data_IF_471288101305
#
_entry.id   IF_471288101305
#
_cell.length_a   1.000
_cell.length_b   1.000
_cell.length_c   1.000
_cell.angle_alpha   90.00
_cell.angle_beta   90.00
_cell.angle_gamma   90.00
#
_symmetry.space_group_name_H-M   'P 1'
#
loop_
_entity.id
_entity.type
_entity.pdbx_description
1 polymer ?
#
# COMPACT_ATOMS: atom_id res chain seq x y z
N UNK A 1 20.53 8.95 3.63
CA UNK A 1 19.72 8.88 4.49
C UNK A 1 20.28 7.70 5.17
N UNK A 2 19.91 7.17 6.45
CA UNK A 2 20.09 5.89 6.79
C UNK A 2 18.72 5.11 7.26
N UNK A 3 18.49 4.29 7.76
CA UNK A 3 17.44 3.44 7.95
C UNK A 3 16.87 3.59 9.27
N UNK A 4 17.44 4.39 9.91
CA UNK A 4 16.90 4.68 11.08
C UNK A 4 15.74 6.42 10.59
N UNK A 5 16.24 7.13 10.09
CA UNK A 5 15.78 8.29 9.57
C UNK A 5 14.23 7.94 8.62
N UNK A 6 14.54 7.02 7.73
CA UNK A 6 12.85 6.31 7.06
C UNK A 6 12.00 6.09 7.91
N UNK A 7 12.13 5.44 9.30
CA UNK A 7 11.57 5.02 10.29
C UNK A 7 11.43 6.23 11.39
N UNK A 8 11.68 7.47 11.36
CA UNK A 8 11.49 8.03 11.78
C UNK A 8 10.69 9.17 10.93
N UNK A 9 10.38 9.20 9.95
CA UNK A 9 9.88 10.01 8.46
C UNK A 9 8.83 9.20 8.63
N UNK A 10 8.76 7.89 8.61
CA UNK A 10 7.87 7.00 8.65
C UNK A 10 6.44 7.36 9.50
N UNK A 11 6.68 7.49 11.07
CA UNK A 11 6.04 7.84 11.99
C UNK A 11 6.06 9.51 12.02
N UNK A 12 6.55 10.40 11.49
CA UNK A 12 5.96 11.74 11.12
C UNK A 12 5.06 11.89 10.15
N UNK A 13 5.47 11.36 9.11
CA UNK A 13 4.72 11.72 7.87
C UNK A 13 3.50 10.70 7.80
N UNK A 14 3.09 9.79 8.27
CA UNK A 14 1.67 9.11 8.34
C UNK A 14 1.33 8.91 9.91
N UNK A 15 -0.29 8.71 9.26
CA UNK A 15 -0.79 9.00 10.51
C UNK A 15 -1.38 7.06 10.83
N UNK A 16 -1.12 6.78 12.50
CA UNK A 16 -0.99 5.51 12.87
C UNK A 16 -2.14 4.34 12.45
N UNK A 17 -2.80 5.30 11.68
CA UNK A 17 -4.22 3.99 11.10
C UNK A 17 -3.35 3.79 9.53
N UNK A 18 -2.91 4.99 8.70
CA UNK A 18 -2.56 4.41 7.64
C UNK A 18 -0.89 3.42 8.05
N UNK A 19 -0.37 3.40 8.88
CA UNK A 19 0.95 2.73 8.85
C UNK A 19 0.38 1.52 9.76
N UNK A 20 -0.93 1.13 10.19
CA UNK A 20 -1.28 -0.19 10.61
C UNK A 20 -1.70 -0.16 9.40
N UNK A 21 -2.43 -0.01 8.19
CA UNK A 21 -3.16 -0.31 7.33
C UNK A 21 -2.08 -0.79 6.14
N UNK A 22 -0.97 -0.03 6.13
CA UNK A 22 0.00 -0.55 5.20
C UNK A 22 1.04 -1.91 5.39
N UNK A 23 0.95 -1.88 6.87
CA UNK A 23 1.45 -2.90 7.74
C UNK A 23 0.81 -4.16 7.16
N UNK A 24 -0.96 -4.22 7.39
CA UNK A 24 -1.32 -5.22 7.58
C UNK A 24 -1.93 -5.46 6.02
N UNK A 25 -1.68 -4.37 5.11
CA UNK A 25 -2.29 -4.85 3.52
C UNK A 25 -0.75 -5.50 3.03
N UNK A 26 0.56 -5.39 3.39
CA UNK A 26 2.02 -6.07 2.98
C UNK A 26 1.74 -7.31 3.11
N UNK A 27 0.96 -7.81 4.19
CA UNK A 27 1.49 -8.97 5.42
C UNK A 27 0.27 -10.19 4.91
N UNK A 28 -0.99 -9.25 4.60
CA UNK A 28 -2.25 -10.08 3.94
C UNK A 28 -1.40 -10.31 2.35
N UNK A 29 -0.75 -9.30 1.58
CA UNK A 29 -0.21 -9.74 0.03
C UNK A 29 0.28 -10.70 0.50
N UNK A 30 1.57 -10.45 1.35
CA UNK A 30 2.65 -11.53 1.13
C UNK A 30 2.16 -13.44 1.06
N UNK A 31 1.06 -13.59 2.05
CA UNK A 31 0.60 -14.51 2.44
C UNK A 31 -0.55 -15.07 1.26
N UNK A 32 -1.29 -14.05 0.35
CA UNK A 32 -2.67 -14.02 -0.22
C UNK A 32 -1.89 -14.12 -1.88
N UNK A 33 -1.78 -12.96 -2.03
CA UNK A 33 -1.64 -12.45 -3.10
C UNK A 33 0.10 -13.01 -3.82
N UNK A 34 -0.45 -13.58 -5.62
CA UNK A 34 0.81 -14.39 -6.23
C UNK A 34 2.05 -14.19 -6.42
N UNK A 35 1.95 -12.79 -6.66
CA UNK A 35 3.18 -11.93 -6.71
C UNK A 35 3.79 -11.44 -5.33
N UNK A 36 2.69 -11.18 -4.06
CA UNK A 36 3.63 -11.00 -3.10
C UNK A 36 3.12 -9.64 -2.93
N UNK A 37 2.55 -9.32 -3.63
CA UNK A 37 2.15 -7.62 -3.67
C UNK A 37 0.62 -7.54 -3.97
N UNK A 38 -0.11 -5.97 -2.79
CA UNK A 38 -1.84 -5.95 -2.98
C UNK A 38 -1.96 -5.08 -4.37
N UNK A 39 -3.09 -6.71 -4.64
CA UNK A 39 -4.16 -6.15 -5.31
C UNK A 39 -4.53 -4.90 -5.18
N UNK A 40 -5.54 -4.38 -6.13
CA UNK A 40 -6.18 -3.37 -6.29
C UNK A 40 -7.82 -3.36 -5.58
N UNK A 41 -8.44 -4.13 -5.01
CA UNK A 41 -9.41 -4.78 -4.22
C UNK A 41 -8.47 -4.61 -2.93
N UNK A 42 -7.71 -5.57 -2.89
CA UNK A 42 -7.23 -5.69 -1.45
C UNK A 42 -6.77 -4.21 -0.81
N UNK A 43 -6.19 -3.01 -1.48
CA UNK A 43 -5.78 -1.89 -1.00
C UNK A 43 -7.61 -1.30 -0.93
N UNK A 44 -8.46 -1.48 -1.60
CA UNK A 44 -10.19 -0.63 -1.43
C UNK A 44 -10.48 -1.42 0.01
N UNK A 45 -10.59 -2.62 0.29
CA UNK A 45 -10.52 -3.01 1.52
C UNK A 45 -9.89 -2.76 2.77
N UNK A 46 -8.63 -2.99 2.89
CA UNK A 46 -7.94 -2.44 3.94
C UNK A 46 -8.03 -0.69 4.07
N UNK A 47 -7.98 -0.36 2.95
CA UNK A 47 -8.36 1.38 3.23
C UNK A 47 -9.99 1.47 3.97
N UNK A 48 -10.72 0.92 3.26
CA UNK A 48 -12.42 1.32 4.40
C UNK A 48 -11.99 0.44 5.66
N UNK A 49 -11.53 -0.86 5.52
CA UNK A 49 -11.20 -1.14 7.55
C UNK A 49 -10.53 -0.18 8.12
N UNK A 50 -9.54 0.29 7.92
CA UNK A 50 -8.63 1.05 8.81
C UNK A 50 -9.47 3.09 8.27
N UNK A 51 -10.41 3.11 7.65
CA UNK A 51 -10.73 4.21 7.36
C UNK A 51 -9.56 5.36 6.71
N UNK A 52 -9.01 4.51 6.16
CA UNK A 52 -7.70 5.77 5.32
C UNK A 52 -7.94 5.96 4.00
N UNK A 53 -7.11 7.13 3.39
CA UNK A 53 -7.35 7.30 1.87
C UNK A 53 -6.97 6.29 0.81
N UNK A 54 -7.71 5.67 0.60
CA UNK A 54 -7.01 4.90 -0.77
C UNK A 54 -5.77 4.84 -1.23
N UNK A 55 -5.49 6.54 -1.82
CA UNK A 55 -4.58 6.78 -2.53
C UNK A 55 -3.22 7.00 -1.84
N UNK A 56 -3.36 7.34 -0.80
CA UNK A 56 -1.96 7.30 0.26
C UNK A 56 -1.75 5.80 0.35
N UNK A 57 -2.75 4.97 0.80
CA UNK A 57 -1.88 3.68 1.08
C UNK A 57 -1.36 2.78 0.21
N UNK A 58 -2.54 3.31 -1.14
CA UNK A 58 -1.46 2.52 -2.51
C UNK A 58 -0.35 3.51 -2.38
N UNK A 59 -0.39 4.18 -2.89
CA UNK A 59 1.34 5.20 -2.49
C UNK A 59 2.39 4.76 -1.78
N UNK A 60 2.14 4.39 -0.98
CA UNK A 60 2.99 3.35 0.09
C UNK A 60 3.39 2.31 -0.37
N UNK A 61 2.43 1.51 -0.96
CA UNK A 61 2.63 0.28 -1.86
C UNK A 61 3.00 0.40 -3.07
N UNK A 62 3.41 1.46 -3.83
CA UNK A 62 4.22 1.88 -4.86
C UNK A 62 3.16 2.25 -6.30
N UNK A 63 1.36 2.23 -5.77
CA UNK A 63 1.05 2.30 -6.82
C UNK A 63 -0.13 3.94 -6.40
N UNK A 64 0.56 4.48 -7.79
CA UNK A 64 0.09 5.97 -7.74
C UNK A 64 -1.61 6.27 -8.22
N UNK A 65 -2.60 6.82 -7.79
CA UNK A 65 -3.93 7.21 -7.97
C UNK A 65 -4.26 8.30 -8.48
N UNK A 66 -5.16 8.74 -9.28
CA UNK A 66 -5.59 9.84 -9.47
C UNK A 66 -6.83 9.79 -10.31
N UNK A 67 -8.12 10.67 -10.46
CA UNK A 67 -9.15 10.61 -11.16
C UNK A 67 -8.97 11.19 -12.52
N UNK A 68 -9.76 10.40 -13.25
CA UNK A 68 -10.20 11.20 -14.47
C UNK A 68 -11.38 10.44 -14.41
N UNK A 69 -12.18 11.95 -15.13
CA UNK A 69 -13.93 12.44 -14.25
C UNK A 69 -14.32 11.11 -13.15
N UNK A 70 -15.15 10.58 -13.83
CA UNK A 70 -15.53 9.44 -12.52
C UNK A 70 -15.06 8.27 -12.12
N UNK A 71 -13.71 7.99 -13.05
CA UNK A 71 -13.15 6.88 -12.88
C UNK A 71 -12.03 6.87 -12.02
N UNK A 72 -11.59 6.33 -10.89
CA UNK A 72 -9.94 6.51 -10.07
C UNK A 72 -9.62 5.18 -10.89
N UNK A 73 -7.74 5.88 -11.42
CA UNK A 73 -6.85 5.22 -12.34
C UNK A 73 -5.87 4.62 -11.36
N UNK A 74 -4.91 3.71 -11.48
CA UNK A 74 -4.11 3.20 -10.74
C UNK A 74 -3.12 2.98 -11.42
N UNK A 75 -1.71 3.53 -11.45
CA UNK A 75 -0.55 3.19 -11.94
C UNK A 75 0.20 2.21 -10.93
N UNK A 76 0.70 1.08 -11.21
CA UNK A 76 1.27 0.31 -10.56
C UNK A 76 2.91 0.29 -10.28
N UNK A 77 3.60 0.92 -10.70
CA UNK A 77 5.21 1.15 -10.70
C UNK A 77 5.96 -0.13 -9.97
N UNK A 78 5.47 -1.43 -9.71
CA UNK A 78 6.33 -2.30 -9.67
C UNK A 78 5.73 -3.49 -10.71
N UNK A 79 4.61 -3.14 -10.71
CA UNK A 79 4.46 -3.96 -12.35
C UNK A 79 4.59 -3.70 -13.37
N UNK A 80 4.32 -2.45 -13.53
CA UNK A 80 4.49 -1.41 -14.84
C UNK A 80 4.63 -0.25 -14.31
N UNK A 81 5.98 0.40 -14.73
CA UNK A 81 6.60 1.29 -14.00
C UNK A 81 6.53 2.35 -14.97
N UNK A 82 6.14 2.19 -16.67
CA UNK A 82 5.51 2.85 -17.64
C UNK A 82 4.28 3.64 -17.75
N UNK A 83 3.25 2.88 -16.98
CA UNK A 83 2.38 3.72 -16.10
C UNK A 83 2.44 4.95 -15.41
N UNK A 84 3.36 5.17 -14.60
CA UNK A 84 3.77 6.38 -13.84
C UNK A 84 4.50 7.42 -14.64
N UNK A 85 5.17 7.38 -15.59
CA UNK A 85 5.86 7.96 -16.46
C UNK A 85 4.66 8.61 -17.36
N UNK A 86 3.70 8.03 -17.81
CA UNK A 86 2.87 8.81 -19.05
C UNK A 86 1.70 9.73 -17.53
N UNK A 87 1.51 9.37 -16.26
CA UNK A 87 1.35 10.32 -15.73
C UNK A 87 1.55 11.69 -15.35
N UNK A 88 0.84 13.03 -15.87
CA UNK A 88 1.64 13.98 -15.41
C UNK A 88 1.46 14.61 -13.99
N UNK A 89 2.44 14.57 -13.19
CA UNK A 89 2.39 14.95 -11.44
C UNK A 89 1.67 15.61 -11.14
N UNK A 90 0.56 16.93 -11.97
CA UNK A 90 -0.41 17.32 -11.46
C UNK A 90 -1.62 16.99 -11.55
N UNK A 91 -1.28 15.66 -11.42
CA UNK A 91 -3.04 15.18 -11.51
C UNK A 91 -2.99 14.43 -9.85
N UNK A 92 -1.75 14.30 -9.51
CA UNK A 92 -1.98 13.66 -8.04
C UNK A 92 -2.18 14.35 -7.30
N UNK A 93 -2.46 14.13 -6.17
CA UNK A 93 -3.08 14.97 -4.61
C UNK A 93 -1.46 14.79 -3.85
N UNK A 94 -0.94 16.03 -3.11
CA UNK A 94 0.20 16.04 -2.65
C UNK A 94 0.25 15.05 -1.63
N UNK A 95 -0.49 14.35 -1.01
CA UNK A 95 -0.46 13.57 0.06
C UNK A 95 -0.31 11.97 -0.26
N UNK A 96 -0.77 11.83 -1.91
CA UNK A 96 -0.03 10.73 -2.31
C UNK A 96 0.88 10.70 -3.30
N UNK A 97 1.20 11.63 -3.84
CA UNK A 97 2.98 12.17 -3.90
C UNK A 97 3.94 11.93 -3.03
N UNK A 98 3.72 12.22 -1.67
CA UNK A 98 4.36 12.16 -0.36
C UNK A 98 4.66 10.92 0.37
N UNK A 99 3.25 10.06 -0.29
CA UNK A 99 3.54 8.97 0.07
C UNK A 99 4.36 8.09 -0.84
N UNK A 100 4.35 7.75 -2.23
CA UNK A 100 5.23 7.84 -3.31
C UNK A 100 6.90 7.74 -3.25
N UNK A 101 6.54 9.07 -2.81
CA UNK A 101 8.40 9.71 -2.76
C UNK A 101 9.12 8.90 -1.87
N UNK A 102 8.15 8.54 -0.24
CA UNK A 102 8.85 7.95 0.71
C UNK A 102 8.69 6.40 0.10
N UNK A 103 7.45 5.53 -0.35
CA UNK A 103 8.04 4.45 -0.95
C UNK A 103 9.28 3.97 -1.98
N UNK A 104 9.46 5.10 -2.74
CA UNK A 104 10.44 5.01 -3.78
C UNK A 104 11.93 5.32 -2.95
N UNK A 105 12.30 5.94 -2.15
CA UNK A 105 13.33 6.24 -0.86
C UNK A 105 13.77 5.47 -0.23
N UNK A 106 12.09 4.51 0.01
CA UNK A 106 12.63 2.66 1.26
C UNK A 106 12.97 1.91 0.37
N UNK A 107 12.64 2.05 -1.39
CA UNK A 107 12.53 0.76 -2.18
C UNK A 107 13.86 0.89 -2.91
N UNK A 108 14.62 2.43 -2.48
CA UNK A 108 16.38 2.26 -2.88
C UNK A 108 17.26 2.21 -1.83
N UNK A 109 16.51 2.40 -0.62
CA UNK A 109 17.45 1.98 0.20
C UNK A 109 18.15 0.89 0.61
N UNK A 110 19.77 0.83 0.64
CA UNK A 110 20.64 -0.74 0.18
C UNK A 110 20.11 -1.98 1.10
N UNK A 111 20.12 -2.80 0.24
CA UNK A 111 19.50 -4.72 0.57
C UNK A 111 19.69 -5.17 2.25
N UNK A 112 20.76 -4.58 3.01
CA UNK A 112 21.47 -4.72 4.24
C UNK A 112 20.45 -3.48 5.29
N UNK A 113 19.75 -2.53 5.02
CA UNK A 113 18.59 -1.62 5.51
C UNK A 113 17.40 -1.99 5.42
N UNK A 114 16.88 -2.66 4.02
CA UNK A 114 15.69 -2.92 3.54
C UNK A 114 15.51 -4.68 4.31
N UNK A 115 15.90 -5.35 4.35
CA UNK A 115 15.35 -6.28 5.88
C UNK A 115 14.99 -5.97 6.70
N UNK A 116 15.84 -4.67 7.64
CA UNK A 116 15.66 -4.08 9.07
C UNK A 116 14.11 -2.92 8.85
N UNK A 117 14.15 -2.75 7.67
CA UNK A 117 12.82 -1.85 7.51
C UNK A 117 11.35 -2.77 7.23
N UNK A 118 11.57 -3.49 6.68
CA UNK A 118 10.57 -4.90 6.33
C UNK A 118 10.07 -5.14 7.52
N UNK A 119 11.65 -5.68 8.45
CA UNK A 119 11.63 -6.53 9.85
C UNK A 119 10.46 -4.71 10.91
N UNK A 120 10.99 -4.16 11.14
CA UNK A 120 10.65 -2.98 11.47
C UNK A 120 8.96 -2.32 10.99
N UNK A 121 9.07 -2.84 9.98
CA UNK A 121 7.25 -2.24 9.48
C UNK A 121 6.33 -3.70 10.35
N UNK A 122 7.15 -4.93 10.08
CA UNK A 122 6.32 -5.82 10.64
C UNK A 122 6.29 -6.72 12.07
N UNK A 123 6.82 -5.48 12.94
CA UNK A 123 7.33 -6.18 14.63
C UNK A 123 6.65 -5.25 15.48
N UNK A 124 5.89 -4.41 14.40
CA UNK A 124 4.50 -3.73 15.63
C UNK A 124 3.44 -4.23 15.70
N UNK A 125 4.08 -6.02 15.91
CA UNK A 125 2.45 -6.76 15.88
C UNK A 125 2.26 -6.82 17.34
N UNK A 126 0.85 -5.85 17.71
CA UNK A 126 0.03 -6.07 18.73
C UNK A 126 -1.70 -6.33 18.15
N UNK A 127 -1.54 -5.64 16.60
CA UNK A 127 -2.91 -5.66 16.04
C UNK A 127 -3.57 -6.60 14.73
N UNK A 128 -2.63 -7.69 14.90
CA UNK A 128 -3.14 -8.81 14.06
C UNK A 128 -4.69 -9.12 14.86
N UNK A 129 -4.75 -9.16 15.99
CA UNK A 129 -6.47 -9.93 16.39
C UNK A 129 -7.33 -8.67 15.98
N UNK A 130 -7.16 -7.50 15.69
CA UNK A 130 -8.36 -6.93 14.91
C UNK A 130 -8.51 -7.28 13.49
N UNK A 131 -6.96 -7.48 12.97
CA UNK A 131 -7.41 -7.98 11.42
C UNK A 131 -7.83 -9.69 11.60
N UNK A 132 -7.41 -10.15 12.15
CA UNK A 132 -8.29 -11.68 12.06
C UNK A 132 -9.63 -11.10 12.53
N UNK A 133 -9.97 -10.61 13.32
CA UNK A 133 -11.47 -10.54 13.98
C UNK A 133 -12.31 -9.85 12.98
N UNK A 134 -11.75 -9.09 12.21
CA UNK A 134 -12.57 -8.04 10.99
C UNK A 134 -12.55 -9.36 9.92
N UNK A 135 -11.34 -9.83 9.59
CA UNK A 135 -11.91 -10.95 8.38
C UNK A 135 -13.23 -12.16 8.65
N UNK A 136 -13.73 -11.95 9.99
CA UNK A 136 -14.43 -13.10 10.18
C UNK A 136 -16.10 -12.23 9.86
N UNK A 137 -15.74 -10.95 10.04
CA UNK A 137 -17.32 -10.05 9.92
C UNK A 137 -17.24 -9.73 7.90
N UNK A 138 -16.59 -9.94 7.23
CA UNK A 138 -16.96 -9.47 5.89
C UNK A 138 -16.76 -10.57 4.77
N UNK A 139 -17.80 -11.81 4.60
CA UNK A 139 -17.74 -13.37 3.27
C UNK A 139 -18.07 -12.48 1.99
N UNK A 140 -17.47 -11.46 1.55
CA UNK A 140 -17.84 -11.11 0.35
C UNK A 140 -16.75 -11.25 -0.52
N UNK A 141 -16.27 -12.36 -1.50
CA UNK A 141 -15.80 -12.85 -2.92
C UNK A 141 -15.18 -13.97 -3.28
N UNK A 142 -15.92 -15.28 -2.56
CA UNK A 142 -15.47 -16.30 -3.00
C UNK A 142 -16.43 -16.80 -3.89
N UNK A 143 -16.65 -16.22 -5.06
CA UNK A 143 -17.14 -16.13 -6.43
C UNK A 143 -16.69 -15.94 -7.91
N UNK A 144 -16.14 -17.17 -8.22
CA UNK A 144 -15.32 -17.07 -9.63
C UNK A 144 -15.93 -16.44 -10.82
N UNK A 145 -15.19 -15.38 -11.78
CA UNK A 145 -15.33 -14.96 -12.95
C UNK A 145 -14.48 -16.12 -13.29
N UNK A 146 -15.15 -16.87 -14.35
CA UNK A 146 -14.73 -17.75 -15.90
C UNK A 146 -14.99 -16.28 -16.29
N UNK A 147 -13.54 -16.04 -17.07
CA UNK A 147 -14.03 -15.25 -17.99
C UNK A 147 -14.34 -16.00 -19.44
N UNK A 148 -15.10 -15.85 -19.61
CA UNK A 148 -15.75 -16.35 -21.39
C UNK A 148 -15.78 -15.05 -22.15
N UNK A 149 -14.48 -14.62 -22.92
CA UNK A 149 -14.88 -14.25 -24.33
C UNK A 149 -14.00 -14.57 -25.34
#
# INVERSE_FOLDING_TARGET
MTGQELIDGYDILFSPDLRLAHEAVLTYAAEMEPDGWPSIPTLWRFARCYGVAVGELAALCGILTYRMGRRTVFCDSTRDPALVYRATPSKFSRRTIVAYGFYVTAAAAPANQQLSLMAAFLMSSLNILRCRQLYRRFPFYASGQKLHS
#
